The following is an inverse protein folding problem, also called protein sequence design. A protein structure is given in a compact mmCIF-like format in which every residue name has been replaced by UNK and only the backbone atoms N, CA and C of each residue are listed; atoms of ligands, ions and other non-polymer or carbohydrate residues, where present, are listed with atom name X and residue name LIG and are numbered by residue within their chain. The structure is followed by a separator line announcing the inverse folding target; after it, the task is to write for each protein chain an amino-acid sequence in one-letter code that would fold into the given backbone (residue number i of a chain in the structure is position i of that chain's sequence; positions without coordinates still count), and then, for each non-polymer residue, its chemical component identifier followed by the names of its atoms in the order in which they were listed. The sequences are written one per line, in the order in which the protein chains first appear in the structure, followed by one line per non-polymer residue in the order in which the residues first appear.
data_IF_400699593718
#
_entry.id   IF_400699593718
#
_cell.length_a   1.000
_cell.length_b   1.000
_cell.length_c   1.000
_cell.angle_alpha   90.00
_cell.angle_beta   90.00
_cell.angle_gamma   90.00
#
_symmetry.space_group_name_H-M   'P 1'
#
loop_
_entity.id
_entity.type
_entity.pdbx_description
1 polymer ?
#
# COMPACT_ATOMS: atom_id res chain seq x y z
N UNK A 1 -8.84 -5.25 10.66
CA UNK A 1 -8.97 -3.99 10.28
C UNK A 1 -10.11 -4.02 9.23
N UNK A 2 -11.11 -3.22 9.74
CA UNK A 2 -12.40 -2.94 8.43
C UNK A 2 -11.44 -2.09 7.44
N UNK A 3 -12.00 -2.30 5.85
CA UNK A 3 -11.40 -1.74 5.00
C UNK A 3 -12.72 -1.08 3.96
N UNK A 4 -12.45 -0.07 2.79
CA UNK A 4 -13.40 0.28 2.11
C UNK A 4 -12.71 1.40 0.92
N UNK A 5 -13.55 0.44 -0.28
CA UNK A 5 -12.62 1.62 -1.75
C UNK A 5 -13.06 3.04 -1.53
N UNK A 6 -12.18 3.65 -2.62
CA UNK A 6 -12.25 5.28 -2.80
C UNK A 6 -13.24 5.29 -3.39
N UNK A 7 -14.10 6.27 -2.76
CA UNK A 7 -15.78 6.37 -3.08
C UNK A 7 -16.58 5.00 -2.82
N UNK A 8 -16.46 4.54 -1.96
CA UNK A 8 -17.44 3.39 -1.77
C UNK A 8 -17.47 3.19 -0.36
N UNK A 9 -18.44 3.32 0.74
CA UNK A 9 -18.01 3.30 2.22
C UNK A 9 -18.56 2.08 2.86
N UNK A 10 -18.57 0.98 1.90
CA UNK A 10 -19.17 0.07 2.45
C UNK A 10 -18.20 -0.58 2.71
N UNK A 11 -17.94 -1.44 4.17
CA UNK A 11 -17.15 -2.24 4.05
C UNK A 11 -16.78 -3.55 3.38
N UNK A 12 -15.30 -3.76 3.49
CA UNK A 12 -15.45 -4.87 2.41
C UNK A 12 -15.36 -6.29 3.34
N UNK A 13 -15.64 -7.45 2.75
CA UNK A 13 -15.17 -8.49 3.58
C UNK A 13 -13.75 -9.03 4.22
N UNK A 14 -13.69 -9.02 5.31
CA UNK A 14 -12.24 -9.32 5.46
C UNK A 14 -11.13 -9.92 4.66
N UNK A 15 -11.66 -11.40 4.13
CA UNK A 15 -11.22 -12.29 3.36
C UNK A 15 -10.58 -11.89 1.81
N UNK A 16 -11.38 -10.46 1.52
CA UNK A 16 -10.96 -9.87 0.49
C UNK A 16 -9.91 -9.04 0.20
N UNK A 17 -9.36 -8.54 1.77
CA UNK A 17 -8.82 -6.89 1.84
C UNK A 17 -7.31 -8.02 2.08
N UNK A 18 -7.02 -8.91 2.12
CA UNK A 18 -5.04 -9.59 2.38
C UNK A 18 -4.62 -8.99 1.36
N UNK A 19 -3.85 -7.87 1.79
CA UNK A 19 -2.87 -7.73 1.24
C UNK A 19 -1.97 -8.56 -0.06
N UNK A 20 -2.05 -9.73 0.63
CA UNK A 20 -1.48 -10.95 -0.30
C UNK A 20 -2.33 -11.39 -1.26
N UNK A 21 -3.64 -11.00 -1.45
CA UNK A 21 -4.52 -10.81 -2.59
C UNK A 21 -4.18 -10.49 -3.67
N UNK A 22 -3.45 -8.82 -3.77
CA UNK A 22 -2.62 -7.99 -4.65
C UNK A 22 -1.72 -8.01 -4.67
N UNK A 23 -0.94 -8.05 -3.73
CA UNK A 23 0.61 -7.61 -3.44
C UNK A 23 1.25 -9.11 -3.56
N UNK A 24 1.11 -10.36 -4.61
CA UNK A 24 1.91 -11.18 -4.33
C UNK A 24 3.06 -11.32 -5.53
N UNK A 25 4.18 -11.41 -4.92
CA UNK A 25 5.06 -11.13 -5.44
C UNK A 25 5.67 -13.02 -6.90
N UNK A 26 5.62 -12.25 -8.17
CA UNK A 26 5.25 -13.42 -9.06
C UNK A 26 5.88 -13.02 -9.69
N UNK A 27 7.12 -13.65 -10.64
CA UNK A 27 7.80 -13.61 -11.12
C UNK A 27 7.17 -13.58 -12.75
N UNK A 28 6.19 -14.66 -12.96
CA UNK A 28 5.31 -15.10 -14.53
C UNK A 28 4.06 -14.54 -14.29
N UNK A 29 3.70 -13.51 -13.59
CA UNK A 29 2.12 -13.24 -13.88
C UNK A 29 2.34 -11.46 -13.45
N UNK A 30 1.69 -10.83 -14.29
CA UNK A 30 1.33 -9.33 -14.06
C UNK A 30 1.03 -9.41 -13.20
N UNK A 31 1.42 -8.70 -12.09
CA UNK A 31 0.18 -8.46 -10.42
C UNK A 31 -0.20 -7.79 -10.66
N UNK A 32 -1.54 -7.97 -9.48
CA UNK A 32 -2.69 -6.70 -9.65
C UNK A 32 -1.82 -5.24 -9.33
N UNK A 33 -0.98 -5.41 -7.77
CA UNK A 33 -0.26 -4.46 -7.60
C UNK A 33 1.10 -4.47 -7.34
N UNK A 34 1.84 -3.48 -7.13
CA UNK A 34 3.57 -3.67 -6.95
C UNK A 34 3.69 -4.74 -5.88
N UNK A 35 4.37 -5.72 -5.78
CA UNK A 35 5.34 -6.35 -4.80
C UNK A 35 5.43 -5.51 -3.32
N UNK A 36 5.16 -6.20 -1.88
CA UNK A 36 5.43 -5.54 -1.09
C UNK A 36 6.72 -5.72 -0.09
N UNK A 37 7.88 -6.04 -1.19
CA UNK A 37 9.12 -6.38 -0.83
C UNK A 37 9.75 -4.99 -0.54
N UNK A 38 11.03 -5.19 0.64
CA UNK A 38 12.28 -4.01 0.86
C UNK A 38 12.58 -3.44 -0.29
N UNK A 39 13.03 -3.65 -1.65
CA UNK A 39 13.16 -3.05 -2.35
C UNK A 39 12.13 -2.20 -3.00
N UNK A 40 10.75 -2.86 -3.63
CA UNK A 40 9.84 -2.17 -4.19
C UNK A 40 9.44 -0.69 -3.00
N UNK A 41 9.55 -1.08 -1.37
CA UNK A 41 9.08 -0.28 -0.65
C UNK A 41 10.36 1.47 -0.70
N UNK A 42 11.51 0.80 -0.54
CA UNK A 42 12.48 1.49 -0.07
C UNK A 42 13.36 2.15 -1.56
N UNK A 43 13.35 1.55 -2.75
CA UNK A 43 13.73 1.77 -3.68
C UNK A 43 13.37 3.46 -4.25
N UNK A 44 14.22 4.38 -4.65
CA UNK A 44 14.13 5.71 -4.97
C UNK A 44 13.57 5.38 -6.41
N UNK A 45 11.77 5.80 -6.20
CA UNK A 45 11.40 6.00 -7.53
C UNK A 45 11.26 7.19 -8.05
N UNK A 46 11.96 7.93 -9.29
CA UNK A 46 11.06 8.77 -10.33
C UNK A 46 10.32 8.63 -11.09
N UNK A 47 9.04 9.19 -11.09
CA UNK A 47 7.71 9.30 -11.90
C UNK A 47 8.66 10.39 -13.29
N UNK A 48 8.88 10.54 -14.25
CA UNK A 48 8.63 11.02 -15.07
C UNK A 48 9.07 12.66 -15.15
N UNK A 49 10.97 12.24 -14.43
CA UNK A 49 11.60 12.91 -14.11
C UNK A 49 10.66 14.20 -12.79
N UNK A 50 9.99 14.14 -12.32
CA UNK A 50 9.37 14.22 -10.66
C UNK A 50 10.36 14.10 -9.95
N UNK A 51 10.02 14.64 -8.16
CA UNK A 51 10.81 14.68 -7.46
C UNK A 51 11.08 13.14 -6.82
N UNK A 52 12.76 12.29 -6.77
CA UNK A 52 12.63 11.23 -5.43
C UNK A 52 11.61 11.14 -4.68
N UNK A 53 10.94 10.11 -4.69
CA UNK A 53 10.37 9.61 -3.48
C UNK A 53 10.26 8.19 -3.41
N UNK A 54 10.25 8.03 -1.39
CA UNK A 54 10.65 6.61 -1.50
C UNK A 54 9.63 6.42 -0.37
N UNK A 55 8.75 4.85 0.05
CA UNK A 55 7.92 5.14 1.19
C UNK A 55 8.99 5.38 2.41
N UNK A 56 8.66 6.19 4.04
CA UNK A 56 8.54 5.85 4.52
C UNK A 56 7.34 5.16 5.77
N UNK A 57 7.73 4.91 6.83
CA UNK A 57 6.75 4.05 7.40
C UNK A 57 5.30 5.63 7.85
N UNK A 58 5.60 7.00 7.37
CA UNK A 58 4.51 8.14 7.64
C UNK A 58 3.99 8.22 6.38
N UNK A 59 4.36 7.83 4.96
CA UNK A 59 4.30 8.14 3.57
C UNK A 59 3.24 6.59 3.69
N UNK A 60 4.08 5.49 4.27
CA UNK A 60 3.33 3.77 3.73
C UNK A 60 1.98 3.83 4.64
N UNK A 61 2.09 4.72 5.84
CA UNK A 61 0.92 4.59 6.70
C UNK A 61 -0.74 5.72 6.33
N UNK A 62 0.14 6.37 5.51
CA UNK A 62 -1.07 7.53 4.47
C UNK A 62 -1.27 6.81 3.49
N UNK A 63 -0.62 5.92 2.58
CA UNK A 63 -1.10 4.82 1.31
C UNK A 63 -1.86 4.12 2.12
N UNK A 64 -1.70 3.57 3.19
CA UNK A 64 -2.63 2.55 3.70
C UNK A 64 -4.05 2.87 4.18
N UNK A 65 -3.83 3.83 4.64
CA UNK A 65 -5.12 4.91 5.28
C UNK A 65 -5.88 5.87 3.94
N UNK A 66 -5.03 6.30 3.67
CA UNK A 66 -5.65 7.43 3.01
C UNK A 66 -5.45 7.30 1.09
N UNK A 67 -5.02 5.81 0.40
CA UNK A 67 -4.95 5.48 -0.78
C UNK A 67 -3.72 6.97 -1.19
N UNK A 68 -2.89 7.40 -0.59
CA UNK A 68 -2.05 8.26 -1.11
C UNK A 68 -0.43 7.82 -1.35
N UNK A 69 0.36 8.08 -2.01
CA UNK A 69 1.81 7.69 -2.42
C UNK A 69 2.59 8.17 -1.84
N UNK A 70 4.01 8.38 -1.93
CA UNK A 70 5.02 8.99 -1.36
C UNK A 70 5.25 10.52 -2.25
N UNK A 71 4.74 10.17 -3.50
CA UNK A 71 4.94 11.72 -4.11
C UNK A 71 3.30 12.03 -4.46
N UNK A 72 2.86 11.42 -3.38
CA UNK A 72 1.20 12.85 -3.18
C UNK A 72 0.17 12.31 -4.13
N UNK A 73 0.53 11.41 -5.10
CA UNK A 73 -0.30 10.61 -5.68
C UNK A 73 -1.34 9.78 -5.52
N UNK A 74 -2.68 10.02 -5.66
CA UNK A 74 -4.05 8.99 -5.46
C UNK A 74 -3.56 7.24 -6.16
N UNK A 75 -3.29 6.70 -5.15
CA UNK A 75 -4.05 5.05 -5.60
C UNK A 75 -4.68 4.38 -6.28
N UNK A 76 -4.71 3.31 -7.01
CA UNK A 76 -5.66 2.83 -7.75
C UNK A 76 -6.89 2.78 -7.20
N UNK A 77 -8.62 3.17 -7.42
CA UNK A 77 -9.55 3.03 -6.51
C UNK A 77 -9.32 1.51 -5.99
N UNK A 78 -9.11 0.50 -6.54
CA UNK A 78 -8.98 -1.06 -6.23
C UNK A 78 -8.06 -0.86 -4.98
N UNK A 79 -7.34 -0.48 -4.79
CA UNK A 79 -6.40 -0.28 -3.40
C UNK A 79 -7.20 0.37 -2.23
N UNK A 80 -8.02 -0.66 -0.90
CA UNK A 80 -8.59 -0.82 0.22
C UNK A 80 -7.98 0.49 0.71
N UNK A 81 -8.48 1.15 1.59
CA UNK A 81 -8.31 2.28 2.51
C UNK A 81 -9.04 1.59 3.66
N UNK A 82 -7.92 1.37 4.61
CA UNK A 82 -8.10 0.54 5.53
C UNK A 82 -8.58 1.81 7.27
N UNK A 83 -9.35 1.04 7.94
CA UNK A 83 -9.61 2.08 9.27
C UNK A 83 -8.54 0.99 10.58
N UNK A 84 -6.96 1.36 10.55
CA UNK A 84 -6.20 0.79 11.25
C UNK A 84 -5.26 2.05 11.77
N UNK A 85 -4.92 2.06 13.75
CA UNK A 85 -4.91 2.45 14.53
C UNK A 85 -3.35 2.87 13.97
N UNK A 86 -2.87 4.21 14.34
CA UNK A 86 -1.12 4.15 14.44
C UNK A 86 -0.06 3.04 14.29
N UNK A 87 -0.33 2.78 15.68
CA UNK A 87 0.45 1.90 16.46
C UNK A 87 0.71 0.14 15.57
N UNK A 88 -0.99 0.11 15.19
CA UNK A 88 -1.22 -1.02 14.22
C UNK A 88 -0.72 -1.13 12.79
N UNK A 89 -0.18 0.01 12.08
CA UNK A 89 0.23 0.49 11.49
C UNK A 89 1.79 0.77 10.79
N UNK A 90 2.14 1.00 12.07
CA UNK A 90 3.81 0.73 12.30
C UNK A 90 4.46 -0.65 12.57
N UNK A 91 3.16 -1.28 12.86
CA UNK A 91 3.82 -2.86 12.90
C UNK A 91 3.42 -3.90 12.19
N UNK A 92 2.53 -2.74 11.14
CA UNK A 92 2.61 -3.23 9.58
C UNK A 92 3.46 -3.37 8.71
N UNK A 93 4.25 -1.42 8.80
CA UNK A 93 5.18 -1.37 8.17
C UNK A 93 6.40 -2.14 8.44
N UNK A 94 7.07 -2.15 9.32
CA UNK A 94 8.09 -3.29 10.41
C UNK A 94 8.13 -4.46 9.13
N UNK A 95 6.54 -5.18 9.82
CA UNK A 95 6.60 -6.88 9.35
C UNK A 95 7.13 -6.48 7.64
N UNK A 96 6.17 -5.40 7.04
CA UNK A 96 6.68 -5.69 5.44
C UNK A 96 7.53 -5.31 4.39
N UNK A 97 8.60 -4.24 5.31
CA UNK A 97 9.78 -4.30 4.93
C UNK A 97 10.86 -5.18 5.45
N UNK A 98 10.76 -5.70 6.57
CA UNK A 98 11.65 -6.94 7.28
C UNK A 98 11.37 -8.41 6.11
N UNK A 99 10.15 -8.74 4.98
CA UNK A 99 9.90 -9.32 3.96
C UNK A 99 10.75 -9.98 2.68
#
# INVERSE_FOLDING_TARGET
MAAHLRDDDRPLPAWTTRCVNCHVDTSKTPAFAPPLTHESLLAAASRRGGPISHYDATAFCRAVKDGIDPAGVLLRKSMPHYQIADAECMALWQFVVHQ
#
